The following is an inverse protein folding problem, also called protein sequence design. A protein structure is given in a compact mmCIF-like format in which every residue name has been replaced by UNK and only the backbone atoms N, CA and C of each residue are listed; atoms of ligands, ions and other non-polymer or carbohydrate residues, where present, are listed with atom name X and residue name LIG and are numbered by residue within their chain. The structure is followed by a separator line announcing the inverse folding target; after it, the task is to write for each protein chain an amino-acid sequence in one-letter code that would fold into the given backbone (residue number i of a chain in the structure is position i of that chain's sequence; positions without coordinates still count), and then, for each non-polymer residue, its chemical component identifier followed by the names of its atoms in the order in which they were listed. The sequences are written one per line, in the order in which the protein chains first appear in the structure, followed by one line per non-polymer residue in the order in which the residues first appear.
data_IF_518116823112
#
_entry.id   IF_518116823112
#
_cell.length_a   1.000
_cell.length_b   1.000
_cell.length_c   1.000
_cell.angle_alpha   90.00
_cell.angle_beta   90.00
_cell.angle_gamma   90.00
#
_symmetry.space_group_name_H-M   'P 1'
#
loop_
_entity.id
_entity.type
_entity.pdbx_description
1 polymer ?
#
# COMPACT_ATOMS: atom_id res chain seq x y z
N UNK A 1 10.92 11.50 2.51
CA UNK A 1 9.93 10.33 1.91
C UNK A 1 10.96 9.13 1.78
N UNK A 2 10.24 8.26 2.12
CA UNK A 2 10.87 6.67 1.85
C UNK A 2 9.76 5.82 0.87
N UNK A 3 10.36 5.14 0.41
CA UNK A 3 9.61 4.58 -0.96
C UNK A 3 9.32 2.49 -0.48
N UNK A 4 8.54 2.05 -0.35
CA UNK A 4 8.38 0.86 -0.24
C UNK A 4 8.15 -0.18 -1.37
N UNK A 5 8.96 -1.04 -2.28
CA UNK A 5 7.88 -1.72 -3.65
C UNK A 5 7.80 -2.94 -2.66
N UNK A 6 6.47 -3.48 -2.96
CA UNK A 6 5.59 -4.70 -2.56
C UNK A 6 6.38 -5.72 -3.29
N UNK A 7 6.43 -6.42 -2.61
CA UNK A 7 7.63 -7.65 -3.14
C UNK A 7 6.76 -8.98 -3.15
N UNK A 8 6.13 -8.75 -4.67
CA UNK A 8 5.12 -10.32 -5.01
C UNK A 8 6.15 -10.10 -6.57
N UNK A 9 5.53 -11.63 -7.09
CA UNK A 9 6.01 -12.49 -8.48
C UNK A 9 5.65 -11.14 -9.39
N UNK A 10 4.64 -10.63 -9.70
CA UNK A 10 4.53 -9.25 -10.69
C UNK A 10 3.48 -10.48 -12.10
N UNK A 11 3.78 -11.63 -12.28
CA UNK A 11 3.42 -12.27 -12.72
C UNK A 11 2.18 -12.35 -13.52
N UNK A 12 2.13 -13.46 -14.85
CA UNK A 12 0.66 -14.04 -15.42
C UNK A 12 0.06 -14.99 -14.43
N UNK A 13 0.77 -15.39 -13.88
CA UNK A 13 -0.09 -16.16 -12.53
C UNK A 13 -0.92 -15.20 -11.85
N UNK A 14 -1.61 -14.91 -11.63
CA UNK A 14 -2.70 -14.17 -11.28
C UNK A 14 -3.18 -14.12 -9.89
N UNK A 15 -3.02 -15.42 -9.71
CA UNK A 15 -3.24 -16.16 -7.83
C UNK A 15 -2.05 -15.99 -7.01
N UNK A 16 -0.72 -15.46 -7.75
CA UNK A 16 0.24 -15.07 -7.00
C UNK A 16 0.44 -13.84 -6.81
N UNK A 17 -1.04 -12.95 -7.06
CA UNK A 17 -1.27 -11.72 -6.30
C UNK A 17 -1.52 -11.17 -5.19
N UNK A 18 -1.96 -12.70 -4.55
CA UNK A 18 -2.03 -12.67 -3.07
C UNK A 18 -0.92 -12.27 -1.89
N UNK A 19 0.56 -12.46 -2.55
CA UNK A 19 1.44 -12.51 -1.89
C UNK A 19 1.68 -10.67 -1.70
N UNK A 20 1.63 -10.37 -2.95
CA UNK A 20 1.64 -8.59 -2.97
C UNK A 20 0.69 -7.87 -2.06
N UNK A 21 -0.63 -8.49 -2.17
CA UNK A 21 -1.71 -8.40 -0.76
C UNK A 21 -0.99 -8.50 0.26
N UNK A 22 -0.62 -10.17 0.76
CA UNK A 22 -0.26 -9.83 2.03
C UNK A 22 1.16 -8.84 2.82
N UNK A 23 1.91 -9.10 1.48
CA UNK A 23 3.50 -8.11 1.76
C UNK A 23 2.69 -6.85 1.89
N UNK A 24 2.02 -5.83 1.04
CA UNK A 24 1.80 -4.42 1.07
C UNK A 24 1.01 -4.54 2.54
N UNK A 25 0.03 -5.21 2.68
CA UNK A 25 -1.05 -5.00 3.70
C UNK A 25 -0.27 -5.46 5.22
N UNK A 26 0.62 -6.28 5.17
CA UNK A 26 2.10 -6.56 6.48
C UNK A 26 2.64 -5.19 6.61
N UNK A 27 3.00 -4.53 5.68
CA UNK A 27 3.81 -3.28 5.69
C UNK A 27 3.12 -2.31 6.00
N UNK A 28 1.74 -1.67 5.34
CA UNK A 28 0.89 -0.93 6.46
C UNK A 28 0.21 -0.76 7.23
N UNK A 29 0.31 -2.30 7.60
CA UNK A 29 0.07 -2.82 9.53
C UNK A 29 1.21 -2.19 10.56
N UNK A 30 2.32 -2.35 9.73
CA UNK A 30 3.28 -2.51 10.68
C UNK A 30 3.83 -0.90 10.96
N UNK A 31 3.61 -0.32 9.85
CA UNK A 31 3.71 1.40 9.49
C UNK A 31 3.11 1.94 10.52
N UNK A 32 1.49 1.89 9.95
CA UNK A 32 0.48 2.31 11.43
C UNK A 32 1.02 1.81 12.58
N UNK A 33 1.12 0.96 13.02
CA UNK A 33 1.83 0.52 14.28
C UNK A 33 2.90 1.24 14.71
N UNK A 34 4.07 0.79 14.03
CA UNK A 34 5.35 1.66 14.74
C UNK A 34 5.43 2.56 14.84
N UNK A 35 5.09 3.55 13.84
CA UNK A 35 4.96 5.21 12.93
C UNK A 35 3.92 5.67 13.12
N UNK A 36 3.22 5.96 14.23
CA UNK A 36 1.58 6.29 14.47
C UNK A 36 1.36 8.20 13.52
N UNK A 37 2.46 8.37 13.44
CA UNK A 37 2.50 9.82 13.20
C UNK A 37 3.09 10.11 11.77
N UNK A 38 3.40 8.84 10.86
CA UNK A 38 3.44 8.40 9.70
C UNK A 38 2.29 8.74 8.71
N UNK A 39 2.31 9.27 7.58
CA UNK A 39 1.21 9.22 6.62
C UNK A 39 2.08 8.15 5.25
N UNK A 40 0.62 7.92 4.56
CA UNK A 40 1.23 6.45 3.82
C UNK A 40 0.25 7.11 2.21
N UNK A 41 1.18 7.20 1.15
CA UNK A 41 0.70 6.82 0.17
C UNK A 41 0.46 5.93 -0.63
N UNK A 42 -0.71 4.94 -0.83
CA UNK A 42 -0.38 3.42 -1.71
C UNK A 42 -1.07 3.55 -3.04
N UNK A 43 0.52 2.99 -3.51
CA UNK A 43 -0.17 3.35 -5.36
C UNK A 43 0.51 1.77 -6.17
N UNK A 44 -0.46 1.79 -6.83
CA UNK A 44 -0.35 0.17 -7.44
C UNK A 44 -0.87 0.78 -9.03
N UNK A 45 -0.37 0.05 -10.27
CA UNK A 45 0.23 0.25 -11.33
C UNK A 45 -0.90 -1.03 -11.92
N UNK A 46 -1.80 -1.92 -12.83
CA UNK A 46 -2.26 -3.00 -12.98
C UNK A 46 -2.66 -3.79 -12.66
N UNK A 47 -2.12 -4.58 -12.19
CA UNK A 47 -1.91 -5.63 -10.64
C UNK A 47 -1.94 -5.53 -9.95
N UNK A 48 -0.58 -4.56 -9.32
CA UNK A 48 -0.39 -3.83 -8.73
C UNK A 48 -1.34 -2.98 -8.10
N UNK A 49 -2.16 -2.13 -8.77
CA UNK A 49 -2.68 -1.70 -8.96
C UNK A 49 -4.60 -2.25 -8.10
N UNK A 50 -4.86 -4.00 -8.36
CA UNK A 50 -5.24 -4.47 -7.59
C UNK A 50 -4.89 -5.34 -6.44
N UNK A 51 -3.63 -4.89 -6.78
CA UNK A 51 -3.33 -5.83 -4.90
C UNK A 51 -3.88 -4.58 -3.88
N UNK A 52 -2.86 -3.42 -4.21
CA UNK A 52 -3.76 -2.09 -3.37
C UNK A 52 -5.21 -1.93 -3.48
N UNK A 53 -5.71 -2.33 -4.24
CA UNK A 53 -7.91 -2.39 -3.92
C UNK A 53 -7.81 -3.24 -3.09
N UNK A 54 -6.94 -4.67 -3.20
CA UNK A 54 -7.24 -5.83 -2.10
C UNK A 54 -7.04 -5.23 -1.22
N UNK A 55 -5.37 -4.34 -0.75
CA UNK A 55 -4.99 -4.60 0.52
C UNK A 55 -5.93 -3.08 1.36
N UNK A 56 -6.76 -2.79 0.84
CA UNK A 56 -8.24 -1.21 0.93
C UNK A 56 -9.24 -1.84 0.89
N UNK A 57 -9.67 -3.31 0.66
CA UNK A 57 -11.31 -4.03 0.48
C UNK A 57 -11.53 -4.07 2.05
N UNK A 58 -13.09 -3.85 2.26
CA UNK A 58 -13.39 -3.84 3.15
C UNK A 58 -13.75 -5.09 4.22
N UNK A 59 -13.25 -6.45 2.96
CA UNK A 59 -13.59 -7.37 3.09
C UNK A 59 -13.21 -8.75 2.35
N UNK A 60 -13.07 -9.98 2.58
CA UNK A 60 -12.59 -10.89 1.63
C UNK A 60 -13.94 -11.15 0.61
N UNK A 61 -13.19 -11.01 -0.46
CA UNK A 61 -14.52 -11.13 -1.30
C UNK A 61 -15.07 -12.61 -1.65
N UNK A 62 -16.08 -12.93 -1.92
CA UNK A 62 -17.23 -13.38 -2.08
C UNK A 62 -16.88 -14.75 -2.63
N UNK A 63 -16.75 -15.98 -1.89
CA UNK A 63 -16.27 -17.03 -3.11
C UNK A 63 -15.15 -17.28 -2.84
N UNK A 64 -13.95 -16.30 -2.15
CA UNK A 64 -12.56 -16.79 -1.53
C UNK A 64 -12.87 -17.53 -0.16
N UNK A 65 -12.38 -18.54 0.57
CA UNK A 65 -11.40 -18.61 1.37
C UNK A 65 -10.91 -17.99 2.55
N UNK A 66 -11.76 -17.11 3.64
CA UNK A 66 -11.07 -16.18 4.62
C UNK A 66 -9.60 -17.05 5.32
N UNK A 67 -9.59 -18.33 4.99
CA UNK A 67 -8.82 -18.34 5.51
C UNK A 67 -7.14 -18.83 4.89
N UNK A 68 -7.44 -18.51 3.55
CA UNK A 68 -6.05 -18.52 2.49
C UNK A 68 -5.81 -17.24 1.96
N UNK A 69 -6.59 -16.05 2.71
CA UNK A 69 -6.00 -14.92 2.09
C UNK A 69 -5.90 -14.01 3.36
N UNK A 70 -5.06 -12.58 3.21
CA UNK A 70 -5.15 -11.51 4.13
C UNK A 70 -6.31 -11.39 4.85
N UNK A 71 -6.22 -10.93 5.82
CA UNK A 71 -7.51 -10.33 6.62
C UNK A 71 -7.58 -8.18 6.13
N UNK A 72 -8.78 -8.27 6.31
CA UNK A 72 -9.15 -6.55 5.57
C UNK A 72 -7.88 -5.94 6.67
N UNK A 73 -7.37 -5.00 6.77
CA UNK A 73 -6.58 -4.20 7.51
C UNK A 73 -7.82 -3.54 8.71
N UNK A 74 -6.75 -3.53 9.76
CA UNK A 74 -8.47 -2.95 10.97
C UNK A 74 -8.34 -1.28 10.30
N UNK A 75 -9.74 -1.00 10.65
CA UNK A 75 -9.71 0.09 10.65
C UNK A 75 -9.78 1.06 10.76
N UNK A 76 -9.17 1.70 11.64
CA UNK A 76 -8.04 2.46 12.51
C UNK A 76 -6.40 2.78 11.57
N UNK A 77 -6.59 1.20 11.14
CA UNK A 77 -5.08 1.64 9.86
C UNK A 77 -5.70 2.42 8.77
N UNK A 78 -6.47 2.52 8.28
CA UNK A 78 -7.13 3.73 7.39
C UNK A 78 -6.70 5.72 7.69
N UNK A 79 -6.31 5.45 8.90
CA UNK A 79 -6.48 7.06 9.26
C UNK A 79 -4.85 7.22 8.72
N UNK A 80 -4.03 6.61 8.67
CA UNK A 80 -2.67 6.31 8.21
C UNK A 80 -2.00 6.84 6.97
N UNK A 81 -3.43 6.38 6.21
CA UNK A 81 -3.37 6.33 4.44
C UNK A 81 -3.54 7.67 4.19
N UNK A 82 -2.86 8.39 4.03
CA UNK A 82 -3.31 9.44 3.28
C UNK A 82 -3.78 9.48 1.86
N UNK A 83 -3.74 8.56 0.81
CA UNK A 83 -3.98 8.30 -0.43
C UNK A 83 -3.95 7.28 -1.01
N UNK A 84 -4.97 7.02 -1.65
CA UNK A 84 -4.47 5.35 -2.53
C UNK A 84 -4.72 5.73 -4.08
N UNK A 85 -3.68 5.54 -4.72
CA UNK A 85 -3.77 5.99 -6.40
C UNK A 85 -3.41 4.86 -7.52
N UNK A 86 -4.55 4.47 -7.93
CA UNK A 86 -4.45 3.32 -8.79
C UNK A 86 -3.78 3.56 -10.21
N UNK A 87 -3.54 3.22 -10.58
CA UNK A 87 -3.11 3.42 -12.39
C UNK A 87 -3.56 2.05 -12.96
N UNK A 88 -4.40 2.56 -14.01
CA UNK A 88 -4.96 0.95 -15.17
C UNK A 88 -5.33 0.00 -14.03
N UNK A 89 -6.13 0.39 -13.13
CA UNK A 89 -7.38 -0.95 -12.53
C UNK A 89 -7.83 -1.46 -13.27
N UNK A 90 -7.84 -2.93 -12.99
CA UNK A 90 -8.59 -3.71 -13.60
C UNK A 90 -10.45 -3.31 -13.49
N UNK A 91 -11.04 -3.41 -14.39
CA UNK A 91 -12.82 -3.73 -14.37
C UNK A 91 -12.54 -4.81 -14.25
N UNK A 92 -13.98 -5.18 -13.81
CA UNK A 92 -14.60 -6.27 -13.22
C UNK A 92 -14.62 -7.60 -14.58
N UNK A 93 -14.89 -6.64 -15.98
CA UNK A 93 -14.65 -7.49 -16.97
C UNK A 93 -12.71 -8.02 -17.39
N UNK A 94 -12.17 -7.58 -17.21
CA UNK A 94 -10.65 -7.48 -16.88
C UNK A 94 -10.38 -9.05 -16.02
N UNK A 95 -10.70 -8.79 -14.47
CA UNK A 95 -10.83 -9.47 -13.58
C UNK A 95 -11.56 -11.02 -13.78
N UNK A 96 -12.67 -10.87 -14.56
CA UNK A 96 -13.14 -12.00 -14.68
C UNK A 96 -12.81 -13.01 -15.98
N UNK A 97 -11.83 -12.13 -16.71
CA UNK A 97 -11.04 -13.27 -18.04
C UNK A 97 -9.80 -13.64 -17.31
N UNK A 98 -9.45 -12.95 -16.21
CA UNK A 98 -8.02 -13.40 -15.26
C UNK A 98 -8.66 -14.29 -14.57
N UNK A 99 -10.32 -14.58 -13.65
CA UNK A 99 -10.32 -15.69 -12.94
C UNK A 99 -10.11 -15.20 -11.86
N UNK A 100 -10.27 -13.82 -11.52
CA UNK A 100 -9.86 -13.21 -9.77
C UNK A 100 -11.44 -12.21 -9.39
N UNK A 101 -11.33 -12.06 -8.33
CA UNK A 101 -12.70 -11.46 -8.06
C UNK A 101 -12.81 -9.86 -8.10
N UNK A 102 -13.61 -9.06 -8.79
CA UNK A 102 -14.03 -7.59 -8.39
C UNK A 102 -13.00 -7.01 -7.51
N UNK A 103 -12.15 -6.19 -7.80
CA UNK A 103 -11.44 -5.12 -7.46
C UNK A 103 -12.79 -3.91 -6.09
N UNK A 104 -12.89 -3.81 -5.07
CA UNK A 104 -13.57 -3.03 -4.06
C UNK A 104 -12.97 -2.53 -3.12
N UNK A 105 -13.13 -1.30 -3.12
CA UNK A 105 -12.22 -0.13 -2.76
C UNK A 105 -13.56 0.11 -1.03
N UNK A 106 -13.07 -0.20 -0.04
CA UNK A 106 -13.14 -0.04 1.27
C UNK A 106 -14.16 1.36 1.47
N UNK A 107 -15.11 1.53 2.09
CA UNK A 107 -15.39 2.68 2.39
C UNK A 107 -14.79 3.58 3.08
N UNK A 108 -13.84 3.38 4.18
CA UNK A 108 -12.72 3.94 4.54
C UNK A 108 -11.56 4.60 3.70
N UNK A 109 -11.73 4.32 2.25
CA UNK A 109 -10.33 4.62 1.65
C UNK A 109 -10.81 5.15 0.29
N UNK A 110 -12.17 5.19 0.12
CA UNK A 110 -12.97 5.44 -1.01
C UNK A 110 -12.36 6.93 -1.60
N UNK A 111 -13.25 8.27 -0.19
CA UNK A 111 -12.84 9.44 -0.67
C UNK A 111 -11.65 9.68 -1.08
N UNK A 112 -10.40 9.18 -0.15
CA UNK A 112 -8.61 9.47 -0.85
C UNK A 112 -8.64 8.16 -1.67
N UNK A 113 -9.58 7.61 -2.54
CA UNK A 113 -9.15 6.69 -3.80
C UNK A 113 -9.06 7.98 -5.16
N UNK A 114 -8.01 7.46 -5.79
CA UNK A 114 -7.96 7.99 -7.11
C UNK A 114 -7.61 6.69 -8.03
N UNK A 115 -8.83 6.39 -9.22
CA UNK A 115 -8.83 5.81 -10.13
C UNK A 115 -7.71 6.44 -11.61
N UNK A 116 -7.24 6.56 -11.77
CA UNK A 116 -6.16 6.73 -13.25
C UNK A 116 -6.11 5.81 -14.48
N UNK A 117 -7.11 6.32 -15.13
CA UNK A 117 -7.52 5.09 -16.71
C UNK A 117 -7.02 6.11 -17.37
N UNK A 118 -5.92 5.56 -18.64
CA UNK A 118 -5.87 6.12 -19.97
C UNK A 118 -7.26 5.77 -20.91
N UNK A 119 -7.60 6.55 -21.94
CA UNK A 119 -8.07 6.70 -22.89
C UNK A 119 -8.30 5.23 -23.36
N UNK A 120 -8.96 4.63 -23.82
CA UNK A 120 -9.67 3.47 -24.20
C UNK A 120 -8.44 2.31 -24.01
N UNK A 121 -8.05 2.52 -22.95
CA UNK A 121 -7.37 1.10 -22.04
C UNK A 121 -8.16 0.40 -21.63
N UNK A 122 -8.29 -1.16 -22.16
CA UNK A 122 -8.99 -2.02 -22.14
C UNK A 122 -8.94 -2.70 -20.36
N UNK A 123 -8.05 -2.62 -19.71
CA UNK A 123 -8.01 -3.12 -18.31
C UNK A 123 -8.92 -2.70 -17.37
N UNK A 124 -8.67 -1.06 -17.52
CA UNK A 124 -9.88 -0.06 -16.68
C UNK A 124 -10.90 0.40 -17.19
N UNK A 125 -11.14 0.31 -18.56
CA UNK A 125 -12.10 1.02 -19.02
C UNK A 125 -12.80 -0.23 -20.04
N UNK A 126 -13.80 0.80 -20.78
CA UNK A 126 -14.91 -0.19 -22.08
C UNK A 126 -13.90 -0.30 -23.10
N UNK A 127 -12.63 0.36 -23.18
CA UNK A 127 -12.16 0.50 -24.52
C UNK A 127 -11.33 -0.63 -25.21
N UNK A 128 -10.72 -0.52 -26.15
CA UNK A 128 -10.33 -1.86 -26.75
C UNK A 128 -8.64 -1.41 -27.56
N UNK A 129 -7.98 -0.43 -26.92
CA UNK A 129 -6.47 -0.04 -27.13
C UNK A 129 -6.11 -0.39 -26.51
N UNK A 130 -4.96 -1.89 -25.85
CA UNK A 130 -3.80 -2.46 -25.01
C UNK A 130 -2.64 -1.84 -25.30
N UNK A 131 -2.81 -0.88 -26.07
CA UNK A 131 -1.18 -0.22 -26.67
C UNK A 131 -1.82 1.38 -25.22
N UNK A 132 -2.72 1.63 -24.81
CA UNK A 132 -3.12 2.72 -24.19
C UNK A 132 -2.51 1.98 -22.33
N UNK A 133 -2.57 1.20 -22.34
CA UNK A 133 -2.34 0.05 -20.97
C UNK A 133 -0.95 0.74 -20.74
N UNK A 134 -0.28 0.73 -21.50
CA UNK A 134 1.23 0.77 -21.03
C UNK A 134 1.82 2.50 -21.44
N UNK A 135 0.78 3.52 -21.48
CA UNK A 135 0.83 4.51 -21.75
C UNK A 135 1.20 5.53 -20.48
N UNK A 136 1.09 5.10 -19.34
CA UNK A 136 0.98 5.41 -18.29
C UNK A 136 2.47 6.30 -17.83
N UNK A 137 3.62 5.23 -17.59
CA UNK A 137 5.07 5.10 -17.75
C UNK A 137 5.53 6.56 -18.42
N UNK A 138 5.18 6.70 -19.52
CA UNK A 138 5.67 7.41 -20.46
C UNK A 138 4.72 8.89 -20.60
N UNK A 139 3.40 9.06 -20.34
CA UNK A 139 2.38 9.84 -20.32
C UNK A 139 2.46 10.81 -18.80
N UNK A 140 3.72 12.13 -18.63
CA UNK A 140 3.30 12.67 -17.80
C UNK A 140 2.04 12.94 -17.19
N UNK A 141 1.51 13.23 -17.68
CA UNK A 141 -0.44 14.08 -17.57
C UNK A 141 -0.66 13.16 -16.54
N UNK A 142 -0.86 11.64 -16.87
CA UNK A 142 -1.49 10.58 -16.00
C UNK A 142 -0.87 10.64 -14.97
N UNK A 143 0.41 10.40 -14.89
CA UNK A 143 1.28 10.93 -13.62
C UNK A 143 1.05 11.58 -12.56
N UNK A 144 1.03 12.58 -13.68
CA UNK A 144 0.80 14.59 -13.00
C UNK A 144 -0.60 14.42 -11.80
N UNK A 145 -1.64 13.40 -12.74
CA UNK A 145 -2.90 13.84 -12.25
C UNK A 145 -3.30 12.43 -10.46
N UNK A 146 -2.31 11.28 -10.54
CA UNK A 146 -2.22 10.65 -9.41
C UNK A 146 -1.27 11.25 -8.55
N UNK A 147 0.20 11.94 -8.39
CA UNK A 147 1.02 12.76 -7.58
C UNK A 147 0.05 13.58 -6.94
N UNK A 148 -0.60 14.83 -8.07
CA UNK A 148 -1.45 16.03 -7.82
C UNK A 148 -2.53 15.30 -6.78
N UNK A 149 -2.76 14.21 -7.17
CA UNK A 149 -4.17 14.03 -5.87
C UNK A 149 -3.60 13.97 -4.97
N UNK A 150 -2.20 12.55 -4.87
CA UNK A 150 -1.83 12.20 -3.63
C UNK A 150 -1.26 13.15 -2.91
N UNK A 151 -0.53 14.25 -3.13
CA UNK A 151 -0.14 15.97 -2.90
C UNK A 151 -1.26 16.58 -2.07
N UNK A 152 -2.42 16.42 -2.76
CA UNK A 152 -3.42 16.89 -1.76
C UNK A 152 -4.29 16.81 -0.47
N UNK A 153 -3.97 15.70 -0.68
CA UNK A 153 -4.18 14.58 0.44
C UNK A 153 -3.12 14.66 1.79
N UNK A 154 -2.12 14.61 1.73
CA UNK A 154 -0.83 15.00 2.30
C UNK A 154 -0.96 16.04 3.76
N UNK A 155 -1.44 16.98 3.16
CA UNK A 155 -1.56 18.38 4.38
C UNK A 155 -0.63 18.86 3.80
N UNK A 156 -0.86 20.36 4.40
CA UNK A 156 0.94 20.83 4.59
C UNK A 156 1.76 20.33 5.48
N UNK A 157 3.01 20.35 4.88
CA UNK A 157 3.80 19.86 5.77
C UNK A 157 3.79 20.82 7.66
N UNK A 158 3.74 20.01 8.55
CA UNK A 158 4.22 19.78 10.19
C UNK A 158 5.10 20.95 10.39
N UNK A 159 4.33 22.44 10.27
CA UNK A 159 5.22 23.71 10.43
C UNK A 159 4.63 25.18 9.41
N UNK A 160 4.09 24.51 7.87
CA UNK A 160 3.72 25.64 6.98
C UNK A 160 2.23 26.19 7.67
N UNK A 161 2.49 26.81 8.74
CA UNK A 161 1.46 28.37 8.13
C UNK A 161 1.09 28.78 6.97
N UNK A 162 -0.15 29.02 6.42
CA UNK A 162 0.24 29.56 5.01
C UNK A 162 -0.34 30.81 5.72
N UNK A 163 0.93 31.58 4.80
CA UNK A 163 0.97 33.10 5.11
C UNK A 163 -0.60 33.99 5.56
N UNK A 164 -0.90 34.83 6.28
CA UNK A 164 -1.60 35.44 6.79
C UNK A 164 -2.30 36.56 4.98
N UNK A 165 -3.30 36.56 4.83
CA UNK A 165 -3.96 36.97 3.93
C UNK A 165 -3.18 39.07 4.26
N UNK A 166 -2.78 39.02 3.38
CA UNK A 166 -2.48 40.61 3.60
C UNK A 166 -3.24 41.36 3.88
N UNK A 167 -2.57 41.76 5.21
CA UNK A 167 -3.05 42.67 6.16
C UNK A 167 -4.36 43.97 5.08
N UNK A 168 -5.61 44.03 5.63
CA UNK A 168 -6.06 45.66 5.22
C UNK A 168 -4.92 46.79 5.26
N UNK A 169 -5.56 47.67 4.74
CA UNK A 169 -4.64 48.65 4.84
C UNK A 169 -5.21 49.40 6.50
N UNK A 170 -4.02 49.80 6.73
CA UNK A 170 -3.66 50.25 8.34
C UNK A 170 -5.08 51.76 8.92
N UNK A 171 -5.69 50.48 9.43
CA UNK A 171 -6.71 52.30 10.46
C UNK A 171 -5.71 53.19 11.24
N UNK A 172 -6.35 54.50 10.58
CA UNK A 172 -5.81 55.42 11.11
C UNK A 172 -5.45 55.37 13.05
N UNK A 173 -4.24 56.08 13.45
CA UNK A 173 -3.83 55.46 14.20
C UNK A 173 -4.44 56.50 15.73
N UNK A 174 -5.08 55.39 16.61
CA UNK A 174 -5.43 55.71 17.81
C UNK A 174 -4.58 56.05 18.85
N UNK A 175 -4.99 57.22 20.01
CA UNK A 175 -3.75 57.65 20.40
C UNK A 175 -3.50 56.90 21.65
N UNK A 176 -2.11 57.34 22.24
CA UNK A 176 -1.51 56.75 23.19
C UNK A 176 -2.06 56.64 24.68
N UNK A 177 -2.26 55.42 25.51
CA UNK A 177 -1.91 55.49 26.88
C UNK A 177 -0.89 54.15 27.17
N UNK A 178 -0.48 54.24 28.19
CA UNK A 178 1.03 53.80 28.66
C UNK A 178 1.28 52.31 29.02
N UNK A 179 2.20 51.65 29.31
CA UNK A 179 3.10 50.55 29.43
C UNK A 179 2.66 50.37 30.98
N UNK A 180 2.82 49.10 31.49
CA UNK A 180 3.42 48.23 32.12
C UNK A 180 3.87 46.95 32.32
N UNK A 181 5.21 46.32 32.39
CA UNK A 181 5.92 45.30 32.30
C UNK A 181 5.51 43.64 33.05
N UNK A 182 6.14 42.85 32.62
CA UNK A 182 6.75 41.32 33.43
C UNK A 182 6.67 40.44 32.50
N UNK A 183 7.63 39.73 32.83
CA UNK A 183 8.44 38.50 32.14
C UNK A 183 7.76 37.39 33.38
N UNK A 184 8.59 35.98 33.48
CA UNK A 184 9.09 35.34 32.08
C UNK A 184 8.90 33.93 32.02
N UNK A 185 9.46 33.04 30.81
CA UNK A 185 9.40 31.85 30.65
C UNK A 185 9.30 30.50 31.57
N UNK A 186 8.40 29.39 31.49
CA UNK A 186 8.74 28.08 31.45
C UNK A 186 8.55 27.17 30.48
N UNK A 187 9.69 26.56 30.74
CA UNK A 187 10.20 25.39 29.41
C UNK A 187 9.50 23.80 30.25
N UNK A 188 9.43 23.08 29.65
CA UNK A 188 9.79 21.74 29.29
C UNK A 188 10.04 20.50 28.33
N UNK A 189 11.56 20.10 28.36
CA UNK A 189 11.64 18.80 27.45
C UNK A 189 11.15 17.72 27.90
N UNK A 190 10.40 17.60 26.54
CA UNK A 190 10.16 15.55 26.62
C UNK A 190 11.30 15.31 25.30
N UNK A 191 12.18 14.81 26.02
CA UNK A 191 12.72 13.73 25.01
C UNK A 191 12.39 12.30 25.05
N UNK A 192 11.37 12.25 24.33
CA UNK A 192 10.79 10.80 23.62
C UNK A 192 12.03 10.68 22.47
N UNK A 193 12.41 9.09 22.79
CA UNK A 193 13.06 8.54 21.92
C UNK A 193 12.10 8.36 20.32
N UNK A 194 12.54 8.75 19.76
CA UNK A 194 11.97 8.24 18.25
C UNK A 194 12.63 7.10 17.96
N UNK A 195 12.44 6.36 18.43
CA UNK A 195 12.75 5.25 17.13
C UNK A 195 12.44 5.82 16.04
N UNK A 196 13.97 6.07 15.19
CA UNK A 196 14.04 6.01 13.48
C UNK A 196 13.17 4.94 12.80
N UNK A 197 12.39 5.05 12.45
CA UNK A 197 11.53 4.72 11.61
C UNK A 197 11.77 4.26 10.39
N UNK A 198 12.86 5.42 9.88
CA UNK A 198 13.57 5.03 8.69
C UNK A 198 14.67 3.16 9.19
N UNK A 199 15.09 3.11 9.91
CA UNK A 199 15.41 2.00 10.78
C UNK A 199 14.87 0.09 10.09
N UNK A 200 13.68 0.29 10.70
CA UNK A 200 13.14 -0.52 11.18
C UNK A 200 11.86 -1.25 10.21
N UNK A 201 12.50 -1.00 8.60
CA UNK A 201 11.89 -1.43 7.63
C UNK A 201 13.08 -2.77 7.43
N UNK A 202 12.27 -4.53 7.60
CA UNK A 202 13.14 -5.26 6.80
C UNK A 202 14.06 -4.59 5.54
N UNK A 203 15.66 -4.59 5.71
CA UNK A 203 16.42 -4.65 4.66
C UNK A 203 16.44 -6.51 4.36
N UNK A 204 15.50 -6.40 3.35
CA UNK A 204 15.77 -7.71 2.42
C UNK A 204 17.09 -7.77 2.28
N UNK A 205 17.89 -8.57 2.22
CA UNK A 205 19.13 -8.42 1.77
C UNK A 205 18.97 -9.09 0.18
N UNK A 206 19.87 -8.38 -0.73
CA UNK A 206 20.04 -8.61 -2.26
C UNK A 206 19.18 -9.99 -2.78
N UNK A 207 17.92 -9.79 -2.83
CA UNK A 207 17.93 -10.36 -4.11
C UNK A 207 17.62 -9.73 -5.65
N UNK A 208 18.41 -9.75 -6.61
CA UNK A 208 18.27 -9.73 -7.94
C UNK A 208 16.87 -9.24 -8.35
N UNK A 209 16.98 -8.08 -8.67
CA UNK A 209 15.80 -7.57 -9.83
C UNK A 209 16.09 -7.99 -11.41
N UNK A 210 15.39 -9.20 -11.45
CA UNK A 210 15.99 -9.53 -12.84
C UNK A 210 15.53 -8.86 -14.10
N UNK A 211 16.18 -8.30 -14.90
CA UNK A 211 16.09 -7.56 -15.59
C UNK A 211 14.45 -8.15 -16.74
N UNK A 212 13.91 -9.09 -16.60
CA UNK A 212 12.91 -9.66 -17.65
C UNK A 212 11.58 -9.33 -17.19
N UNK A 213 11.58 -8.46 -16.41
CA UNK A 213 10.09 -7.43 -16.46
C UNK A 213 9.74 -6.40 -17.38
N UNK A 214 10.34 -6.32 -18.42
CA UNK A 214 9.68 -6.07 -19.59
C UNK A 214 8.72 -6.97 -20.64
N UNK A 215 8.28 -8.36 -20.33
CA UNK A 215 7.72 -8.93 -20.97
C UNK A 215 6.76 -9.87 -20.97
N UNK A 216 5.71 -9.38 -19.51
CA UNK A 216 4.79 -10.06 -19.57
C UNK A 216 3.37 -10.04 -20.33
N UNK A 217 3.66 -8.68 -21.04
CA UNK A 217 2.10 -8.27 -21.65
C UNK A 217 1.99 -9.43 -23.05
N UNK A 218 3.06 -9.69 -23.27
CA UNK A 218 3.50 -10.01 -24.74
C UNK A 218 2.67 -11.77 -25.24
N UNK A 219 2.74 -12.55 -23.80
CA UNK A 219 2.35 -13.96 -23.84
C UNK A 219 1.01 -14.25 -24.10
N UNK A 220 -0.22 -13.81 -24.61
CA UNK A 220 -1.23 -13.67 -24.61
C UNK A 220 -1.71 -13.58 -26.22
N UNK A 221 -0.43 -13.62 -26.89
CA UNK A 221 -0.80 -12.88 -28.83
C UNK A 221 -0.98 -14.42 -29.76
N UNK A 222 -0.41 -15.95 -28.50
CA UNK A 222 0.02 -16.89 -29.10
C UNK A 222 -0.67 -18.39 -28.90
N UNK A 223 -1.64 -18.15 -28.02
CA UNK A 223 -2.68 -19.72 -27.74
C UNK A 223 -3.62 -19.91 -28.36
N UNK A 224 -3.73 -20.86 -29.45
CA UNK A 224 -5.46 -21.15 -30.11
C UNK A 224 -6.19 -21.48 -28.45
N UNK A 225 -7.44 -21.29 -28.36
CA UNK A 225 -8.51 -22.14 -27.58
C UNK A 225 -8.61 -23.59 -27.95
N UNK A 226 -7.85 -24.84 -27.11
CA UNK A 226 -8.28 -26.17 -27.38
C UNK A 226 -7.71 -26.91 -26.46
N UNK A 227 -8.26 -27.84 -25.65
CA UNK A 227 -8.44 -28.81 -25.10
C UNK A 227 -8.26 -28.68 -23.44
N UNK A 228 -9.32 -29.15 -22.99
CA UNK A 228 -10.21 -29.49 -21.67
C UNK A 228 -8.97 -30.84 -21.71
N UNK A 229 -8.50 -31.20 -20.31
CA UNK A 229 -8.19 -32.43 -20.22
C UNK A 229 -7.98 -32.58 -18.66
N UNK A 230 -8.96 -33.10 -17.64
CA UNK A 230 -9.10 -34.23 -17.03
C UNK A 230 -8.14 -34.04 -15.61
N UNK A 231 -8.36 -33.93 -14.43
CA UNK A 231 -7.97 -34.43 -13.45
C UNK A 231 -7.46 -35.68 -13.33
N UNK A 232 -6.60 -36.41 -12.68
CA UNK A 232 -5.77 -37.00 -11.88
C UNK A 232 -4.93 -37.39 -10.89
N UNK A 233 -5.06 -38.09 -9.46
CA UNK A 233 -4.41 -37.98 -8.54
C UNK A 233 -3.19 -37.85 -8.54
N UNK A 234 -2.01 -37.08 -7.63
CA UNK A 234 -0.85 -37.80 -7.24
C UNK A 234 -1.01 -37.81 -5.60
N UNK A 235 0.08 -38.93 -5.43
CA UNK A 235 0.07 -39.89 -4.49
C UNK A 235 1.02 -39.13 -3.47
N UNK A 236 1.25 -39.35 -2.35
CA UNK A 236 1.91 -38.47 -1.03
C UNK A 236 3.45 -39.15 -0.74
N UNK A 237 3.61 -38.21 0.31
CA UNK A 237 4.58 -38.67 1.11
C UNK A 237 5.82 -37.55 1.12
N UNK A 238 7.10 -37.55 2.40
CA UNK A 238 6.35 -37.51 3.39
C UNK A 238 7.10 -35.88 4.14
N UNK A 239 6.90 -35.79 5.68
CA UNK A 239 7.48 -34.94 6.39
C UNK A 239 8.82 -35.13 7.19
N UNK A 240 8.72 -34.41 7.68
CA UNK A 240 10.38 -33.85 8.63
C UNK A 240 11.79 -33.59 8.45
N UNK A 241 13.02 -33.09 9.30
CA UNK A 241 12.41 -32.79 10.34
C UNK A 241 13.04 -31.23 10.89
N UNK A 242 12.10 -31.05 12.02
CA UNK A 242 13.06 -29.21 12.57
C UNK A 242 14.61 -29.24 13.12
N UNK A 243 15.28 -28.62 12.86
CA UNK A 243 16.42 -28.35 13.55
C UNK A 243 16.39 -27.76 14.96
N UNK A 244 17.39 -27.91 15.91
CA UNK A 244 17.70 -27.83 17.13
C UNK A 244 18.31 -26.55 17.11
N UNK A 245 18.65 -25.35 18.35
CA UNK A 245 17.94 -26.03 19.74
C UNK A 245 18.84 -25.25 20.73
N UNK A 246 18.98 -25.08 21.83
CA UNK A 246 19.97 -24.11 22.91
C UNK A 246 19.16 -24.55 24.34
N UNK A 247 20.71 -25.09 24.85
CA UNK A 247 20.54 -26.24 26.76
C UNK A 247 20.46 -24.64 27.18
N UNK A 248 20.99 -24.43 28.15
CA UNK A 248 20.84 -25.52 29.40
C UNK A 248 20.47 -24.25 30.73
N UNK A 249 19.91 -24.79 31.92
CA UNK A 249 20.76 -24.96 33.50
C UNK A 249 19.38 -25.15 34.35
N UNK A 250 19.56 -26.39 35.04
CA UNK A 250 20.39 -26.93 35.84
C UNK A 250 20.43 -26.34 37.48
N UNK A 251 19.75 -26.31 38.36
CA UNK A 251 19.62 -28.00 39.19
C UNK A 251 18.86 -27.97 40.19
N UNK A 252 18.44 -28.43 41.75
CA UNK A 252 17.78 -29.76 41.56
C UNK A 252 16.86 -29.78 42.96
N UNK A 253 16.35 -31.14 43.16
CA UNK A 253 15.64 -31.89 44.56
C UNK A 253 14.80 -31.26 45.82
N UNK A 254 14.29 -31.68 46.06
CA UNK A 254 13.86 -32.45 47.10
C UNK A 254 12.28 -32.82 47.30
N UNK A 255 11.14 -33.14 47.91
CA UNK A 255 11.22 -34.59 48.35
C UNK A 255 10.23 -35.09 48.41
N UNK A 256 9.85 -36.16 48.52
CA UNK A 256 8.81 -37.12 49.20
C UNK A 256 7.62 -36.52 49.37
N UNK A 257 6.38 -36.66 49.13
CA UNK A 257 5.35 -37.65 49.94
C UNK A 257 4.03 -37.68 48.72
#
# INVERSE_FOLDING_TARGET
MDVYPVNYPASDQWDTGIDGIRDAGAHVQSTATNCPKTKMVLGGFSQGAAVMGFVTSPAVPDGVDPATVPKPLQPEVADHVAAVVLFGTPNARAMNFLGEPPVVIGPAYQAKTIKVCAPEDPICSDGLNFAAHNTYANDGTMIDKGAAFAASRLGPPPGTTPPPPPAPPPAPPPRPKASSAGGPQCGSAAVTSECDCRRQQPRLSHLHVRPENRAAISGLISRPATAQATRGPQPGHPRSPACCGAKRSANPASARR
#
